data_IF_627086006970
#
_entry.id   IF_627086006970
#
_cell.length_a   1.000
_cell.length_b   1.000
_cell.length_c   1.000
_cell.angle_alpha   90.00
_cell.angle_beta   90.00
_cell.angle_gamma   90.00
#
_symmetry.space_group_name_H-M   'P 1'
#
loop_
_entity.id
_entity.type
_entity.pdbx_description
1 polymer ?
#
# COMPACT_ATOMS: atom_id res chain seq x y z
N UNK A 1 2.40 18.60 -2.71
CA UNK A 1 2.07 16.80 -2.87
C UNK A 1 2.72 16.15 -3.20
N UNK A 2 2.57 14.97 -2.59
CA UNK A 2 3.52 13.89 -2.89
C UNK A 2 3.03 12.93 -4.34
N UNK A 3 2.05 13.12 -4.62
CA UNK A 3 1.31 12.75 -6.04
C UNK A 3 2.00 13.18 -7.40
N UNK A 4 2.32 12.70 -8.32
CA UNK A 4 2.78 13.19 -9.95
C UNK A 4 1.39 13.78 -10.54
N UNK A 5 1.41 15.06 -10.29
CA UNK A 5 0.28 16.09 -11.56
C UNK A 5 -0.40 15.44 -12.71
N UNK A 6 0.74 14.41 -13.17
CA UNK A 6 0.44 13.53 -14.55
C UNK A 6 -0.73 12.47 -13.88
N UNK A 7 -0.45 11.62 -12.85
CA UNK A 7 -1.08 10.79 -12.18
C UNK A 7 -2.83 11.40 -11.73
N UNK A 8 -2.78 12.60 -11.29
CA UNK A 8 -4.12 13.31 -10.71
C UNK A 8 -4.84 13.87 -12.00
N UNK A 9 -4.28 13.85 -12.71
CA UNK A 9 -5.03 14.59 -14.02
C UNK A 9 -5.24 13.44 -14.51
N UNK A 10 -4.74 11.83 -14.75
CA UNK A 10 -5.21 10.56 -15.24
C UNK A 10 -6.86 10.62 -14.39
N UNK A 11 -6.89 10.65 -13.05
CA UNK A 11 -7.42 10.59 -11.82
C UNK A 11 -9.22 11.56 -12.08
N UNK A 12 -8.54 12.91 -12.34
CA UNK A 12 -9.60 13.97 -12.53
C UNK A 12 -10.48 13.40 -14.01
N UNK A 13 -9.56 13.47 -15.19
CA UNK A 13 -10.11 12.75 -16.24
C UNK A 13 -11.05 11.45 -16.58
N UNK A 14 -10.19 10.59 -15.36
CA UNK A 14 -11.57 9.27 -15.90
C UNK A 14 -12.84 9.59 -14.78
N UNK A 15 -12.71 10.07 -13.78
CA UNK A 15 -13.77 10.71 -12.95
C UNK A 15 -15.00 11.73 -13.57
N UNK A 16 -14.21 12.66 -14.19
CA UNK A 16 -14.53 13.19 -15.63
C UNK A 16 -15.71 12.82 -16.77
N UNK A 17 -14.89 11.71 -17.72
CA UNK A 17 -15.28 10.71 -18.21
C UNK A 17 -16.84 9.85 -18.00
N UNK A 18 -16.50 9.49 -16.15
CA UNK A 18 -17.58 8.25 -16.13
C UNK A 18 -18.93 9.37 -15.45
N UNK A 19 -18.75 10.28 -15.01
CA UNK A 19 -19.78 11.80 -14.65
C UNK A 19 -20.42 11.73 -15.93
N UNK A 20 -19.68 12.13 -17.24
CA UNK A 20 -20.13 12.45 -18.49
C UNK A 20 -21.18 11.40 -19.04
N UNK A 21 -20.90 10.48 -18.57
CA UNK A 21 -21.37 8.90 -19.08
C UNK A 21 -22.66 8.79 -17.99
N UNK A 22 -23.16 8.87 -16.97
CA UNK A 22 -24.31 8.99 -15.96
C UNK A 22 -23.49 7.74 -14.84
N UNK A 23 -22.73 7.83 -14.99
CA UNK A 23 -21.85 6.50 -14.21
C UNK A 23 -22.30 7.24 -13.22
N UNK A 24 -22.84 6.63 -11.78
CA UNK A 24 -23.02 6.85 -10.45
C UNK A 24 -22.21 6.03 -9.73
N UNK A 25 -21.62 5.09 -9.97
CA UNK A 25 -20.76 4.15 -9.54
C UNK A 25 -19.76 3.79 -10.08
N UNK A 26 -18.60 3.92 -10.29
CA UNK A 26 -17.58 3.31 -10.99
C UNK A 26 -16.46 3.40 -9.96
N UNK A 27 -15.14 2.20 -10.47
CA UNK A 27 -13.61 2.10 -9.60
C UNK A 27 -12.91 2.56 -9.87
N UNK A 28 -12.18 3.33 -8.69
CA UNK A 28 -11.42 4.02 -9.09
C UNK A 28 -10.18 3.36 -9.14
N UNK A 29 -9.79 2.49 -8.33
CA UNK A 29 -8.52 1.27 -8.10
C UNK A 29 -8.82 0.09 -7.83
N UNK A 30 -8.18 -0.73 -8.88
CA UNK A 30 -8.67 -2.17 -8.81
C UNK A 30 -7.35 -3.01 -7.93
N UNK A 31 -7.99 -3.86 -6.79
CA UNK A 31 -7.36 -4.28 -5.98
C UNK A 31 -6.76 -5.65 -6.89
N UNK A 32 -5.67 -5.79 -7.39
CA UNK A 32 -5.24 -7.01 -8.12
C UNK A 32 -3.94 -8.30 -6.80
N UNK A 33 -4.80 -8.93 -7.13
CA UNK A 33 -3.91 -9.78 -6.01
C UNK A 33 -3.66 -11.52 -6.66
N UNK A 34 -2.87 -11.54 -7.58
CA UNK A 34 -2.09 -12.29 -8.71
C UNK A 34 -1.94 -13.51 -7.68
N UNK A 35 -1.29 -12.97 -6.11
CA UNK A 35 -1.22 -14.54 -5.58
C UNK A 35 -1.45 -14.24 -4.04
N UNK A 36 -1.64 -15.42 -3.20
CA UNK A 36 -1.33 -15.04 -1.96
C UNK A 36 -0.19 -15.53 -0.73
N UNK A 37 0.43 -16.57 -1.54
CA UNK A 37 1.46 -16.89 -0.74
C UNK A 37 2.34 -15.92 -0.19
N UNK A 38 3.16 -15.52 0.80
CA UNK A 38 4.28 -14.56 1.29
C UNK A 38 5.22 -15.58 1.90
N UNK A 39 6.32 -14.99 1.86
CA UNK A 39 7.85 -14.84 3.08
C UNK A 39 7.62 -14.57 4.09
N UNK A 40 6.37 -13.85 4.96
CA UNK A 40 6.49 -13.30 6.26
C UNK A 40 5.31 -14.08 6.58
N UNK A 41 5.27 -14.07 8.16
CA UNK A 41 3.84 -14.33 8.93
C UNK A 41 3.36 -13.18 9.66
N UNK A 42 2.80 -11.90 9.14
CA UNK A 42 2.67 -11.15 9.79
C UNK A 42 1.74 -11.18 11.19
N UNK A 43 1.68 -10.40 12.56
CA UNK A 43 1.20 -10.55 12.88
C UNK A 43 -0.44 -10.35 13.02
N UNK A 44 -0.72 -8.84 12.00
CA UNK A 44 -1.92 -8.45 11.33
C UNK A 44 -2.46 -8.72 10.27
N UNK A 45 -1.65 -9.94 9.99
CA UNK A 45 -1.96 -10.36 8.31
C UNK A 45 -2.99 -11.65 7.76
N UNK A 46 -4.28 -12.66 7.83
CA UNK A 46 -4.67 -13.44 7.28
C UNK A 46 -4.06 -14.22 6.38
N UNK A 47 -3.82 -13.57 5.45
CA UNK A 47 -3.65 -13.89 3.96
C UNK A 47 -2.99 -15.30 4.50
N UNK A 48 -1.93 -15.65 4.57
CA UNK A 48 -1.04 -16.95 4.76
C UNK A 48 -2.00 -18.50 5.75
N UNK A 49 -3.19 -17.80 6.21
CA UNK A 49 -3.82 -18.33 6.84
C UNK A 49 -4.86 -19.41 5.84
N UNK A 50 -4.64 -19.09 5.01
CA UNK A 50 -5.48 -19.91 3.55
C UNK A 50 -4.17 -21.46 3.48
N UNK A 51 -5.50 -22.22 3.26
CA UNK A 51 -5.39 -23.78 2.88
C UNK A 51 -3.62 -23.85 1.62
N UNK A 52 -2.98 -24.78 1.42
CA UNK A 52 -2.04 -24.25 0.38
C UNK A 52 -2.39 -24.83 -0.50
N UNK A 53 -3.62 -25.49 -0.86
CA UNK A 53 -3.90 -25.40 -2.26
C UNK A 53 -4.03 -23.78 -2.80
N UNK A 54 -4.80 -22.68 -1.95
CA UNK A 54 -4.60 -22.14 -2.61
C UNK A 54 -3.32 -20.94 -2.29
N UNK A 55 -2.91 -21.14 -1.48
CA UNK A 55 -1.43 -20.35 -1.35
C UNK A 55 -0.69 -20.84 -2.59
N UNK A 56 -0.92 -22.45 -3.27
CA UNK A 56 -0.26 -22.28 -4.57
C UNK A 56 -0.19 -21.59 -5.50
N UNK A 57 -2.27 -20.82 -5.63
CA UNK A 57 -2.64 -20.57 -6.93
C UNK A 57 -2.18 -19.23 -7.23
N UNK A 58 -1.95 -18.89 -8.30
CA UNK A 58 -1.40 -17.48 -9.13
C UNK A 58 -2.03 -17.48 -10.58
N UNK A 59 -2.19 -15.97 -10.50
CA UNK A 59 -2.94 -15.28 -11.75
C UNK A 59 -1.98 -15.34 -12.99
N UNK A 60 -2.00 -15.71 -14.17
CA UNK A 60 -0.98 -15.51 -15.16
C UNK A 60 -1.50 -13.79 -15.60
N UNK A 61 -0.22 -13.65 -16.26
CA UNK A 61 -0.22 -11.86 -17.27
C UNK A 61 -1.84 -11.98 -17.91
N UNK A 62 -1.81 -12.51 -18.67
CA UNK A 62 -3.21 -12.65 -19.37
C UNK A 62 -4.47 -12.12 -18.26
N UNK A 63 -4.83 -13.35 -17.38
CA UNK A 63 -5.30 -12.94 -16.10
C UNK A 63 -5.54 -11.76 -15.67
N UNK A 64 -4.37 -11.39 -15.52
CA UNK A 64 -4.72 -9.96 -14.69
C UNK A 64 -4.78 -8.98 -15.61
N UNK A 65 -4.24 -9.11 -16.89
CA UNK A 65 -4.86 -7.76 -17.86
C UNK A 65 -6.60 -7.99 -17.97
N UNK A 66 -6.80 -8.95 -18.15
CA UNK A 66 -8.39 -9.16 -18.62
C UNK A 66 -8.85 -8.30 -17.52
N UNK A 67 -8.43 -8.47 -16.12
CA UNK A 67 -9.35 -8.26 -15.01
C UNK A 67 -9.08 -6.52 -14.97
N UNK A 68 -8.11 -6.09 -15.03
CA UNK A 68 -7.81 -4.81 -15.42
C UNK A 68 -8.57 -3.81 -16.66
N UNK A 69 -8.47 -4.61 -18.05
CA UNK A 69 -9.34 -4.09 -18.75
C UNK A 69 -10.82 -3.93 -18.62
N UNK A 70 -11.31 -5.24 -17.99
CA UNK A 70 -12.40 -5.22 -17.17
C UNK A 70 -13.21 -4.14 -16.57
N UNK A 71 -12.47 -4.01 -15.19
CA UNK A 71 -12.74 -3.08 -14.13
C UNK A 71 -12.64 -1.18 -14.96
N UNK A 72 -11.71 -1.36 -15.89
CA UNK A 72 -11.25 -0.04 -16.82
C UNK A 72 -10.74 1.07 -16.23
N UNK A 73 -10.40 0.73 -14.79
CA UNK A 73 -9.42 1.65 -13.44
C UNK A 73 -8.41 2.49 -14.31
N UNK A 74 -8.13 3.58 -13.82
CA UNK A 74 -7.00 4.24 -13.98
C UNK A 74 -5.86 3.76 -12.85
N UNK A 75 -6.05 3.42 -11.56
CA UNK A 75 -4.77 2.70 -10.61
C UNK A 75 -4.95 0.98 -10.40
N UNK A 76 -4.01 0.84 -10.37
CA UNK A 76 -3.77 -0.78 -9.92
C UNK A 76 -3.27 -0.86 -8.72
N UNK A 77 -3.76 -1.22 -7.44
CA UNK A 77 -3.12 -1.40 -6.29
C UNK A 77 -2.59 -3.10 -6.83
N UNK A 78 -1.65 -3.82 -6.34
CA UNK A 78 -1.27 -5.26 -6.37
C UNK A 78 -0.56 -5.55 -4.99
N UNK A 79 -1.46 -5.96 -4.29
CA UNK A 79 -1.31 -6.26 -2.32
C UNK A 79 -0.71 -7.94 -2.88
N UNK A 80 -1.59 -8.47 -2.64
CA UNK A 80 -1.27 -9.92 -3.02
C UNK A 80 -1.03 -10.68 -1.54
N UNK A 81 -0.17 -11.72 -1.10
CA UNK A 81 0.86 -12.15 -0.43
C UNK A 81 1.87 -11.27 -0.56
N UNK A 82 2.94 -11.97 -1.05
CA UNK A 82 4.08 -11.38 -1.38
C UNK A 82 4.06 -10.96 -3.01
N UNK A 83 3.51 -10.16 -3.43
CA UNK A 83 3.84 -9.69 -4.92
C UNK A 83 5.55 -10.19 -5.69
N UNK A 84 6.45 -9.51 -5.29
CA UNK A 84 7.73 -10.16 -5.38
C UNK A 84 8.08 -11.93 -5.87
N UNK A 85 7.68 -12.46 -5.39
CA UNK A 85 7.55 -13.96 -5.03
C UNK A 85 6.85 -14.57 -6.32
N UNK A 86 5.98 -13.54 -6.71
CA UNK A 86 5.46 -14.29 -8.29
C UNK A 86 6.41 -14.55 -9.41
N UNK A 87 6.78 -15.03 -9.85
CA UNK A 87 7.46 -14.94 -11.34
C UNK A 87 7.46 -14.73 -12.78
N UNK A 88 5.96 -14.12 -12.50
CA UNK A 88 6.14 -13.13 -14.27
C UNK A 88 5.51 -11.82 -13.83
N UNK A 89 5.73 -11.58 -11.79
CA UNK A 89 5.54 -10.15 -11.91
C UNK A 89 5.75 -9.01 -12.42
N UNK A 90 7.19 -8.92 -13.23
CA UNK A 90 7.80 -7.66 -14.26
C UNK A 90 6.94 -7.77 -15.30
N UNK A 91 6.43 -9.25 -16.09
CA UNK A 91 5.72 -9.63 -17.25
C UNK A 91 4.51 -8.56 -17.11
N UNK A 92 3.54 -8.55 -15.56
CA UNK A 92 2.41 -7.95 -15.55
C UNK A 92 2.91 -6.40 -15.20
N UNK A 93 3.85 -6.34 -14.07
CA UNK A 93 3.81 -4.44 -14.04
C UNK A 93 4.36 -3.94 -15.50
N UNK A 94 5.38 -4.64 -16.22
CA UNK A 94 5.61 -3.95 -17.93
C UNK A 94 4.11 -3.92 -18.54
N UNK A 95 3.07 -5.03 -18.54
CA UNK A 95 2.21 -4.97 -19.38
C UNK A 95 1.29 -3.99 -18.71
N UNK A 96 0.95 -3.50 -17.29
CA UNK A 96 0.19 -2.39 -17.13
C UNK A 96 0.81 -1.47 -17.13
N UNK A 97 2.09 -1.42 -17.23
CA UNK A 97 2.53 0.32 -17.90
C UNK A 97 2.35 0.22 -19.26
N UNK A 98 2.38 -0.35 -19.48
CA UNK A 98 2.42 -0.38 -21.58
C UNK A 98 0.90 0.15 -21.33
N UNK A 99 0.18 0.26 -20.73
CA UNK A 99 -1.90 0.31 -20.57
C UNK A 99 -2.26 1.40 -20.07
N UNK A 100 -0.63 2.20 -19.25
CA UNK A 100 -0.72 3.45 -18.83
C UNK A 100 -1.64 3.85 -17.44
N UNK A 101 -1.55 2.28 -16.97
CA UNK A 101 -2.07 2.51 -15.52
C UNK A 101 -0.76 2.52 -14.73
N UNK A 102 -1.63 3.36 -13.14
CA UNK A 102 -0.83 3.65 -11.91
C UNK A 102 -0.74 2.70 -11.44
N UNK A 103 0.78 2.13 -10.80
CA UNK A 103 1.16 0.95 -10.08
C UNK A 103 1.55 0.94 -8.95
N UNK A 104 0.94 0.64 -7.96
CA UNK A 104 1.47 0.31 -6.36
C UNK A 104 1.31 -0.81 -6.55
N UNK A 105 2.73 -1.20 -6.36
CA UNK A 105 3.58 -2.98 -6.37
C UNK A 105 3.84 -2.86 -5.24
N UNK A 106 2.91 -3.43 -3.88
CA UNK A 106 2.90 -3.64 -2.64
C UNK A 106 3.98 -4.46 -2.36
N UNK A 107 4.93 -4.36 -1.11
CA UNK A 107 5.97 -5.45 -0.89
C UNK A 107 6.01 -5.18 0.51
N UNK A 108 6.71 -6.88 1.06
CA UNK A 108 7.27 -6.42 2.55
C UNK A 108 8.96 -5.80 2.12
N UNK A 109 9.36 -5.94 1.09
CA UNK A 109 11.34 -5.59 0.53
C UNK A 109 11.86 -6.53 1.27
N UNK A 110 11.63 -8.07 1.15
CA UNK A 110 12.41 -8.73 1.61
C UNK A 110 13.25 -9.27 0.02
N UNK A 111 12.41 -9.41 -1.06
CA UNK A 111 13.26 -9.75 -2.20
C UNK A 111 13.18 -8.25 -2.64
N UNK A 112 12.66 -6.59 -2.44
CA UNK A 112 12.68 -5.55 -3.21
C UNK A 112 13.88 -5.47 -4.41
N UNK A 113 15.25 -5.76 -2.96
CA UNK A 113 16.71 -5.06 -3.55
C UNK A 113 17.26 -6.20 -4.68
N UNK A 114 16.76 -7.96 -4.21
CA UNK A 114 17.53 -8.43 -5.30
C UNK A 114 16.88 -8.52 -7.01
N UNK A 115 15.37 -8.28 -6.45
CA UNK A 115 14.60 -7.57 -7.96
C UNK A 115 14.45 -6.64 -8.55
N UNK A 116 15.09 -5.57 -8.04
CA UNK A 116 14.77 -4.06 -8.88
C UNK A 116 15.95 -3.87 -9.78
N UNK A 117 16.78 -4.77 -10.54
CA UNK A 117 17.07 -4.80 -11.39
C UNK A 117 16.42 -5.71 -12.92
N UNK A 118 15.54 -6.21 -12.37
CA UNK A 118 14.06 -6.75 -13.14
C UNK A 118 13.25 -5.64 -13.70
N UNK A 119 12.84 -4.55 -12.94
CA UNK A 119 12.49 -3.61 -13.40
C UNK A 119 12.80 -1.83 -13.78
N UNK A 120 12.31 -1.31 -14.48
CA UNK A 120 12.66 -0.27 -15.23
C UNK A 120 12.04 0.84 -14.61
N UNK A 121 12.84 2.24 -13.92
CA UNK A 121 11.77 3.31 -13.35
C UNK A 121 10.82 3.47 -14.31
N UNK A 122 9.75 3.87 -14.10
CA UNK A 122 8.42 4.25 -14.77
C UNK A 122 7.65 5.62 -13.90
N UNK A 123 6.98 6.65 -14.36
CA UNK A 123 5.81 7.57 -13.78
C UNK A 123 4.64 6.55 -13.13
N UNK A 124 4.47 5.40 -13.57
CA UNK A 124 3.63 4.76 -13.66
C UNK A 124 3.52 3.47 -12.57
N UNK A 125 4.82 3.39 -11.82
CA UNK A 125 5.56 2.13 -10.87
C UNK A 125 5.73 2.74 -9.63
N UNK A 126 5.31 2.85 -8.29
CA UNK A 126 5.34 3.30 -7.29
C UNK A 126 5.16 1.51 -6.41
N UNK A 127 6.47 1.43 -6.07
CA UNK A 127 6.89 0.47 -4.78
C UNK A 127 6.27 0.87 -3.65
N UNK A 128 5.25 0.45 -2.94
CA UNK A 128 4.33 0.77 -2.23
C UNK A 128 5.00 -0.10 -0.47
N UNK A 129 6.25 0.35 0.10
CA UNK A 129 6.64 -0.86 0.91
C UNK A 129 5.96 -0.52 2.00
N UNK A 130 6.26 -2.28 2.62
CA UNK A 130 5.58 -2.10 4.12
C UNK A 130 6.05 -2.04 5.11
N UNK A 131 6.27 -0.64 5.77
CA UNK A 131 6.95 -0.35 6.88
C UNK A 131 6.29 0.30 8.29
N UNK A 132 6.65 -0.52 9.23
CA UNK A 132 5.35 -0.23 10.67
C UNK A 132 6.13 0.62 11.18
N UNK A 133 6.63 1.95 11.42
CA UNK A 133 7.00 2.56 12.21
C UNK A 133 8.98 2.05 12.24
N UNK A 134 9.27 2.14 13.49
CA UNK A 134 10.44 2.30 13.50
C UNK A 134 10.92 0.66 13.79
N UNK A 135 12.47 0.40 13.87
CA UNK A 135 12.60 -1.22 14.23
C UNK A 135 12.03 -2.07 15.04
N UNK A 136 12.24 -1.79 16.27
CA UNK A 136 11.32 -2.64 17.07
C UNK A 136 10.05 -2.68 16.54
N UNK A 137 9.49 -1.53 16.45
CA UNK A 137 7.57 -2.09 16.23
C UNK A 137 7.57 -2.46 14.56
N UNK A 138 8.24 -2.08 13.95
CA UNK A 138 8.14 -3.05 12.52
C UNK A 138 8.54 -4.63 12.48
N UNK A 139 9.67 -5.09 12.87
CA UNK A 139 10.18 -6.36 13.18
C UNK A 139 9.19 -7.41 14.08
N UNK A 140 8.50 -6.28 15.20
CA UNK A 140 7.22 -7.30 15.92
C UNK A 140 6.15 -7.41 14.94
N UNK A 141 5.88 -6.44 13.89
CA UNK A 141 3.99 -6.50 13.38
C UNK A 141 4.46 -7.28 12.43
N UNK A 142 6.14 -7.41 11.87
CA UNK A 142 6.54 -8.65 10.74
C UNK A 142 6.31 -9.94 11.22
N UNK A 143 6.85 -9.81 12.15
CA UNK A 143 7.32 -11.52 13.07
C UNK A 143 8.29 -11.55 12.57
N UNK A 144 9.85 -10.80 12.26
CA UNK A 144 10.85 -11.25 12.05
C UNK A 144 11.55 -9.99 12.46
N UNK A 145 13.10 -10.18 13.08
CA UNK A 145 13.86 -9.50 13.83
C UNK A 145 14.83 -9.37 12.13
N UNK A 146 14.96 -8.02 12.19
CA UNK A 146 16.07 -7.53 10.80
C UNK A 146 15.00 -7.12 10.02
N UNK A 147 13.77 -7.45 9.56
CA UNK A 147 12.96 -6.92 8.59
C UNK A 147 13.27 -5.44 8.34
N UNK A 148 13.23 -4.62 9.76
CA UNK A 148 13.32 -3.22 9.36
C UNK A 148 14.75 -2.67 8.45
N UNK A 149 15.61 -3.32 8.91
CA UNK A 149 16.82 -2.73 7.92
C UNK A 149 16.64 -3.49 7.09
N UNK A 150 16.33 -4.96 6.31
CA UNK A 150 15.99 -5.54 4.57
C UNK A 150 15.32 -4.20 3.95
N UNK A 151 13.80 -3.33 4.72
CA UNK A 151 13.18 -2.82 3.98
C UNK A 151 13.68 -1.53 3.74
N UNK A 152 14.98 -0.80 5.00
CA UNK A 152 15.00 0.20 4.56
C UNK A 152 16.17 0.30 3.68
N UNK A 153 16.73 -0.49 3.66
CA UNK A 153 17.70 -0.72 2.65
C UNK A 153 17.19 -0.90 1.05
N UNK A 154 15.87 -1.79 0.83
CA UNK A 154 15.25 -1.95 -0.55
C UNK A 154 15.21 -0.36 -0.44
N UNK A 155 14.13 0.23 -0.26
CA UNK A 155 13.57 1.76 -0.51
C UNK A 155 14.91 2.49 -0.49
N UNK A 156 16.00 2.66 0.13
CA UNK A 156 17.26 3.18 -0.37
C UNK A 156 18.02 3.10 -1.47
N UNK A 157 17.98 1.89 -1.88
CA UNK A 157 18.53 1.37 -3.19
C UNK A 157 17.19 1.67 -4.55
N UNK A 158 16.20 1.35 -3.91
CA UNK A 158 14.87 1.84 -4.95
C UNK A 158 15.17 3.57 -5.78
N UNK A 159 15.03 4.03 -4.34
CA UNK A 159 15.14 5.53 -4.63
C UNK A 159 16.25 5.80 -5.10
N UNK A 160 17.44 5.38 -4.84
CA UNK A 160 18.92 5.46 -5.61
C UNK A 160 18.50 5.54 -6.77
N UNK A 161 17.79 4.50 -7.49
CA UNK A 161 17.69 3.55 -9.06
C UNK A 161 16.98 4.31 -9.62
N UNK A 162 16.12 5.98 -8.86
CA UNK A 162 14.89 6.61 -9.28
C UNK A 162 13.55 6.11 -9.76
N UNK A 163 13.29 5.01 -8.89
CA UNK A 163 11.96 4.32 -8.61
C UNK A 163 11.28 5.23 -8.09
N UNK A 164 10.15 5.32 -7.91
CA UNK A 164 9.14 6.11 -6.71
C UNK A 164 8.70 5.16 -5.83
N UNK A 165 8.91 5.66 -4.55
CA UNK A 165 8.66 4.49 -3.22
C UNK A 165 7.54 5.29 -2.73
N UNK A 166 6.61 4.83 -1.98
CA UNK A 166 6.29 5.30 -0.91
C UNK A 166 5.89 4.01 0.55
N UNK A 167 6.42 4.28 1.64
CA UNK A 167 5.73 3.41 2.71
C UNK A 167 4.77 3.65 2.92
N UNK A 168 4.25 2.20 3.09
CA UNK A 168 2.60 1.88 3.70
C UNK A 168 3.10 1.74 4.70
N UNK A 169 2.43 2.27 6.03
CA UNK A 169 2.77 2.03 7.50
C UNK A 169 0.97 1.76 8.20
N UNK A 170 1.39 0.62 8.96
CA UNK A 170 0.40 0.40 9.79
C UNK A 170 0.67 0.68 11.19
N UNK A 171 -0.24 1.19 11.84
CA UNK A 171 0.02 1.51 13.24
C UNK A 171 -1.12 1.03 14.37
N UNK A 172 -0.64 -0.11 15.20
CA UNK A 172 -1.21 -0.51 16.32
C UNK A 172 -1.39 -0.24 17.33
N UNK A 173 -2.18 -1.04 18.38
CA UNK A 173 -2.59 -0.27 20.21
C UNK A 173 -1.24 -0.30 20.79
N UNK A 174 -0.90 0.63 21.40
CA UNK A 174 0.43 0.66 22.04
C UNK A 174 1.98 1.28 21.70
N UNK A 175 1.97 1.54 20.04
CA UNK A 175 2.72 2.37 19.58
C UNK A 175 3.09 4.09 20.32
N UNK A 176 4.28 4.33 20.48
CA UNK A 176 4.19 5.43 20.88
C UNK A 176 4.69 6.81 19.58
N UNK A 177 3.27 7.75 20.53
CA UNK A 177 3.27 9.16 19.12
C UNK A 177 4.88 9.86 18.53
N UNK A 178 5.39 9.91 19.64
CA UNK A 178 6.53 10.22 19.37
C UNK A 178 7.80 9.57 18.49
N UNK A 179 7.87 8.19 18.78
CA UNK A 179 8.36 7.25 17.89
C UNK A 179 7.95 6.94 16.60
N UNK A 180 6.98 7.06 16.31
CA UNK A 180 6.36 7.50 15.03
C UNK A 180 6.52 9.09 14.32
N UNK A 181 6.58 10.10 14.91
CA UNK A 181 6.75 11.17 14.54
C UNK A 181 8.37 11.07 14.33
N UNK A 182 9.19 10.80 14.78
CA UNK A 182 10.69 10.41 14.51
C UNK A 182 11.06 9.62 13.29
N UNK A 183 9.91 8.75 13.20
CA UNK A 183 10.01 7.82 11.93
C UNK A 183 9.43 8.23 11.02
N UNK A 184 8.49 9.33 10.93
CA UNK A 184 8.42 10.15 9.98
C UNK A 184 9.60 10.98 9.29
N UNK A 185 10.33 11.44 10.22
CA UNK A 185 11.90 12.79 9.59
C UNK A 185 12.97 11.41 9.00
N UNK A 186 12.76 9.97 9.85
CA UNK A 186 13.77 9.41 9.01
C UNK A 186 13.18 8.95 7.57
N UNK A 187 12.14 8.56 7.60
CA UNK A 187 11.62 7.83 6.57
C UNK A 187 11.76 8.84 5.41
N UNK A 188 11.24 10.41 5.74
CA UNK A 188 11.58 11.47 4.65
C UNK A 188 13.15 12.09 3.87
N UNK A 189 13.69 11.49 5.15
CA UNK A 189 15.17 11.81 4.83
C UNK A 189 15.86 10.51 4.03
N UNK A 190 14.77 10.04 3.74
CA UNK A 190 15.26 8.37 2.75
C UNK A 190 15.29 8.77 0.95
N UNK A 191 14.51 10.48 0.95
CA UNK A 191 13.74 10.73 -0.58
C UNK A 191 12.24 9.96 -0.68
N UNK A 192 11.55 9.23 -0.41
CA UNK A 192 10.47 8.50 -0.42
C UNK A 192 9.29 10.05 -0.89
N UNK A 193 8.44 9.58 -1.84
CA UNK A 193 7.83 10.18 -1.91
C UNK A 193 6.51 10.78 -1.23
N UNK A 194 6.46 10.34 -0.46
CA UNK A 194 5.26 10.47 0.95
C UNK A 194 5.25 8.98 1.61
N UNK A 195 4.40 9.03 2.68
CA UNK A 195 3.86 8.23 3.11
C UNK A 195 2.45 7.73 3.25
N UNK A 196 1.98 6.20 3.08
CA UNK A 196 0.92 6.03 3.28
C UNK A 196 0.49 5.51 4.88
N UNK A 197 -0.64 6.09 5.69
CA UNK A 197 -0.63 5.63 6.87
C UNK A 197 -2.25 4.68 7.30
N UNK A 198 -2.11 4.08 7.79
CA UNK A 198 -3.43 3.20 8.50
C UNK A 198 -3.41 2.58 9.79
N UNK A 199 -4.46 3.16 10.12
CA UNK A 199 -4.96 2.21 11.69
C UNK A 199 -4.62 0.84 11.91
N UNK A 200 -4.27 -0.32 12.63
CA UNK A 200 -5.38 -1.58 12.49
C UNK A 200 -6.03 -1.91 12.66
N UNK A 201 -7.03 -2.08 11.71
CA UNK A 201 -8.39 -2.46 12.03
C UNK A 201 -8.23 -3.84 12.23
N UNK A 202 -9.19 -4.24 13.04
CA UNK A 202 -9.32 -5.92 13.11
C UNK A 202 -9.65 -6.15 11.92
N UNK A 203 -9.27 -7.57 12.33
CA UNK A 203 -9.13 -8.41 10.83
C UNK A 203 -9.95 -10.18 11.40
N UNK A 204 -10.40 -10.03 10.95
CA UNK A 204 -11.26 -11.97 11.49
C UNK A 204 -10.31 -12.73 11.63
N UNK A 205 -9.41 -12.82 10.80
CA UNK A 205 -8.53 -14.11 10.82
C UNK A 205 -7.24 -13.70 10.65
N UNK A 206 -7.02 -12.78 11.50
CA UNK A 206 -5.57 -12.19 11.75
C UNK A 206 -5.30 -13.47 12.88
N UNK A 207 -4.31 -13.70 13.14
CA UNK A 207 -3.97 -14.86 14.34
C UNK A 207 -4.12 -14.45 15.33
N UNK A 208 -3.47 -12.94 15.72
CA UNK A 208 -3.52 -12.06 16.97
C UNK A 208 -4.47 -10.79 16.65
N UNK A 209 -5.81 -10.71 17.55
CA UNK A 209 -6.52 -9.65 17.53
C UNK A 209 -6.03 -8.79 18.75
N UNK A 210 -5.27 -8.91 19.68
CA UNK A 210 -5.07 -8.45 20.48
C UNK A 210 -4.39 -6.77 20.58
N UNK A 211 -3.39 -6.65 19.68
CA UNK A 211 -3.39 -5.10 19.18
C UNK A 211 -3.94 -4.19 17.82
N UNK A 212 -5.14 -4.73 17.68
CA UNK A 212 -6.31 -3.91 17.50
C UNK A 212 -6.68 -2.82 17.55
N UNK A 213 -6.89 -1.60 17.11
CA UNK A 213 -7.41 -0.21 17.87
C UNK A 213 -8.62 -0.18 17.35
N UNK A 214 -9.66 0.02 18.38
CA UNK A 214 -10.94 0.36 18.48
C UNK A 214 -11.05 2.02 18.10
N UNK A 215 -12.13 2.79 17.76
CA UNK A 215 -11.92 4.02 16.79
C UNK A 215 -11.69 5.29 17.92
N UNK A 216 -11.88 4.96 19.14
CA UNK A 216 -11.13 5.72 20.04
C UNK A 216 -10.12 6.20 20.36
N UNK A 217 -9.41 4.98 19.76
CA UNK A 217 -7.62 5.01 20.20
C UNK A 217 -6.86 4.99 19.03
N UNK A 218 -7.74 4.99 18.29
CA UNK A 218 -7.14 5.34 16.26
C UNK A 218 -6.76 7.51 16.51
N UNK A 219 -8.35 7.74 16.69
CA UNK A 219 -8.30 9.13 16.49
C UNK A 219 -7.22 9.65 18.00
N UNK A 220 -7.38 9.37 19.08
CA UNK A 220 -6.22 9.65 19.97
C UNK A 220 -5.13 9.52 19.47
N UNK A 221 -4.77 8.36 18.55
CA UNK A 221 -3.14 8.30 18.36
C UNK A 221 -2.74 9.04 17.02
N UNK A 222 -3.47 9.03 16.12
CA UNK A 222 -3.30 10.29 14.96
C UNK A 222 -3.63 11.49 15.15
N UNK A 223 -4.54 11.64 16.33
CA UNK A 223 -4.27 13.44 16.60
C UNK A 223 -3.24 13.46 17.24
N UNK A 224 -2.25 12.38 18.25
CA UNK A 224 -1.15 12.74 18.74
C UNK A 224 -0.08 13.04 17.71
N UNK A 225 -0.12 12.27 16.78
CA UNK A 225 0.99 12.32 15.92
C UNK A 225 1.07 13.12 14.77
N UNK A 226 -0.14 13.89 14.03
CA UNK A 226 -1.02 14.50 12.99
C UNK A 226 -1.09 15.66 13.38
N UNK A 227 -1.20 16.27 15.09
CA UNK A 227 -1.15 17.99 15.43
C UNK A 227 -0.19 18.61 14.89
N UNK A 228 -0.25 19.68 14.43
CA UNK A 228 1.37 20.46 14.39
C UNK A 228 2.34 19.36 13.83
N UNK A 229 1.91 18.56 12.58
CA UNK A 229 2.61 17.99 11.57
C UNK A 229 3.72 19.00 10.89
N UNK A 230 4.84 18.73 10.99
CA UNK A 230 5.75 19.02 10.03
C UNK A 230 5.65 19.38 8.68
N UNK A 231 5.82 20.11 7.81
CA UNK A 231 5.41 20.77 6.37
C UNK A 231 6.08 19.64 5.30
N UNK A 232 7.67 19.46 5.77
CA UNK A 232 8.67 18.26 5.93
C UNK A 232 7.75 17.24 5.08
N UNK A 233 6.89 16.71 5.87
CA UNK A 233 6.42 15.61 6.38
C UNK A 233 5.45 15.44 5.00
N UNK A 234 5.72 14.59 3.60
CA UNK A 234 4.39 14.09 2.71
C UNK A 234 3.37 13.26 3.15
N UNK A 235 2.29 13.00 3.05
CA UNK A 235 1.42 11.87 2.62
C UNK A 235 1.00 12.09 1.33
N UNK A 236 0.69 10.57 1.02
CA UNK A 236 0.29 9.84 -0.07
C UNK A 236 -1.40 9.56 -0.14
N UNK A 237 -1.58 10.64 0.59
CA UNK A 237 -3.10 10.43 1.63
C UNK A 237 -4.01 12.37 0.58
N UNK A 238 -5.41 11.93 0.85
CA UNK A 238 -5.64 13.02 0.84
C UNK A 238 -6.17 13.74 2.16
N UNK A 239 -5.80 15.07 2.43
CA UNK A 239 -5.58 16.00 3.49
C UNK A 239 -6.86 15.60 4.69
N UNK A 240 -8.24 15.35 3.69
CA UNK A 240 -9.40 15.49 4.38
C UNK A 240 -9.73 13.73 4.86
N UNK A 241 -8.34 12.91 4.51
CA UNK A 241 -8.67 11.76 4.95
C UNK A 241 -7.68 11.97 6.34
N UNK A 242 -6.42 12.34 6.33
CA UNK A 242 -6.28 12.74 7.66
C UNK A 242 -6.80 13.13 8.64
N UNK A 243 -7.62 14.63 8.31
CA UNK A 243 -8.57 15.05 9.41
C UNK A 243 -9.62 14.03 9.79
N UNK A 244 -9.81 12.64 9.06
CA UNK A 244 -10.99 11.83 9.12
C UNK A 244 -10.32 10.69 10.46
N UNK A 245 -9.03 10.70 10.02
CA UNK A 245 -8.29 10.03 11.00
C UNK A 245 -7.69 10.40 12.46
N UNK A 246 -7.90 11.76 12.44
CA UNK A 246 -7.73 12.69 13.82
C UNK A 246 -9.29 12.71 14.41
N UNK A 247 -10.32 12.31 13.75
CA UNK A 247 -11.53 12.46 13.88
C UNK A 247 -12.15 13.80 14.08
N UNK A 248 -11.38 14.72 13.26
CA UNK A 248 -12.23 16.20 13.16
C UNK A 248 -13.28 16.25 11.90
N UNK A 249 -13.55 14.81 10.73
CA UNK A 249 -14.22 14.81 10.55
C UNK A 249 -15.00 13.37 10.23
N UNK A 250 -16.29 13.37 9.81
CA UNK A 250 -17.06 11.74 9.61
C UNK A 250 -16.75 11.73 8.02
N UNK A 251 -16.80 10.54 7.80
CA UNK A 251 -17.58 9.55 6.38
C UNK A 251 -18.39 8.82 6.93
N UNK A 252 -19.81 8.74 5.58
CA UNK A 252 -20.40 7.66 5.87
C UNK A 252 -19.92 6.82 4.89
N UNK A 253 -20.23 5.26 5.19
CA UNK A 253 -19.86 5.02 4.15
C UNK A 253 -20.53 4.57 2.86
N UNK A 254 -19.96 4.85 1.82
CA UNK A 254 -20.54 5.39 0.58
C UNK A 254 -20.66 3.66 -0.29
N UNK A 255 -21.32 3.58 -1.18
CA UNK A 255 -22.05 1.87 -1.91
C UNK A 255 -20.38 1.59 -2.86
N UNK A 256 -19.74 3.02 -2.91
CA UNK A 256 -18.55 2.33 -3.52
C UNK A 256 -17.48 1.88 -3.15
N UNK A 257 -17.42 0.31 -3.57
CA UNK A 257 -15.96 -0.52 -3.08
C UNK A 257 -15.33 -0.33 -4.11
N UNK A 258 -13.94 -0.44 -4.17
CA UNK A 258 -13.13 -0.68 -5.00
C UNK A 258 -13.37 -2.34 -5.39
N UNK A 259 -13.18 -2.86 -6.97
CA UNK A 259 -13.69 -3.89 -6.99
C UNK A 259 -12.25 -4.42 -6.28
N UNK A 260 -11.78 -6.24 -6.77
CA UNK A 260 -10.99 -6.89 -5.74
C UNK A 260 -10.95 -8.51 -7.09
N UNK A 261 -9.95 -8.21 -7.75
CA UNK A 261 -9.69 -9.60 -8.18
C UNK A 261 -8.90 -10.36 -7.66
N UNK A 262 -8.56 -11.58 -7.34
CA UNK A 262 -7.79 -12.62 -6.90
C UNK A 262 -8.18 -14.00 -7.44
N UNK A 263 -7.32 -14.71 -6.48
CA UNK A 263 -7.23 -16.09 -6.90
C UNK A 263 -8.37 -16.90 -6.72
N UNK A 264 -9.52 -16.19 -6.63
CA UNK A 264 -10.73 -17.20 -5.97
C UNK A 264 -11.88 -17.21 -7.28
#
# INVERSE_FOLDING_TARGET
>A
MAIPISQVVTVVKYVWGQKLKGNKRYPLVLMLEPLFRCNLDCAGCGKVQYPPHILKKQLSPEECFAAVEESGVPMVSIPGGEPLLHPQIVEIVNGLIARKKYIYLCTNALELKRRLPEFTPSKYLTFSVHLDGQREHHDFSVCREGGWDIAVEGIKEAVKRGFRVTPNSTFFDGVDPNSVRAYFDEVMAMGVEGIVLSPGYSYDKAPDQSHFMGRAKVRRLFRAILSNRKKSWKFNMSPLFLEFLMGDRNYECTPWGSPSYSIF
#
